data_IF_161026076288
#
_entry.id   IF_161026076288
#
_cell.length_a   1.000
_cell.length_b   1.000
_cell.length_c   1.000
_cell.angle_alpha   90.00
_cell.angle_beta   90.00
_cell.angle_gamma   90.00
#
_symmetry.space_group_name_H-M   'P 1'
#
loop_
_entity.id
_entity.type
_entity.pdbx_description
1 polymer ?
#
# COMPACT_ATOMS: atom_id res chain seq x y z
N UNK A 1 -50.87 -40.29 38.69
CA UNK A 1 -50.10 -38.41 38.84
C UNK A 1 -48.48 -38.85 39.04
N UNK A 2 -47.71 -38.75 37.66
CA UNK A 2 -46.17 -38.92 37.27
C UNK A 2 -45.66 -37.55 36.92
N UNK A 3 -44.84 -37.05 37.85
CA UNK A 3 -43.75 -35.88 38.28
C UNK A 3 -43.13 -36.19 37.43
N UNK A 4 -42.90 -34.79 36.30
CA UNK A 4 -41.66 -34.70 35.41
C UNK A 4 -40.89 -33.84 36.35
N UNK A 5 -39.59 -34.40 36.47
CA UNK A 5 -38.60 -33.15 37.01
C UNK A 5 -37.90 -32.62 35.83
N UNK A 6 -37.63 -31.70 34.97
CA UNK A 6 -37.09 -31.22 33.93
C UNK A 6 -35.87 -30.14 35.16
N UNK A 7 -34.82 -30.84 34.46
CA UNK A 7 -33.44 -30.76 34.72
C UNK A 7 -33.09 -29.74 33.55
N UNK A 8 -33.11 -28.54 34.17
CA UNK A 8 -32.11 -27.33 33.76
C UNK A 8 -30.86 -27.17 33.52
N UNK A 9 -30.24 -27.35 32.37
CA UNK A 9 -28.82 -27.58 32.39
C UNK A 9 -27.87 -26.43 31.99
N UNK A 10 -27.52 -25.69 32.61
CA UNK A 10 -26.75 -24.17 33.23
C UNK A 10 -25.83 -24.50 31.86
N UNK A 11 -25.80 -24.08 30.95
CA UNK A 11 -24.17 -23.84 30.01
C UNK A 11 -23.94 -22.89 30.57
N UNK A 12 -22.80 -23.01 31.45
CA UNK A 12 -21.59 -21.77 31.67
C UNK A 12 -20.50 -21.55 30.52
N UNK A 13 -20.91 -20.28 29.88
CA UNK A 13 -19.98 -19.87 28.91
C UNK A 13 -18.89 -19.82 29.45
N UNK A 14 -17.80 -20.87 29.10
CA UNK A 14 -16.26 -20.27 29.52
C UNK A 14 -16.04 -19.23 28.71
N UNK A 15 -15.53 -18.21 28.97
CA UNK A 15 -15.10 -17.09 28.03
C UNK A 15 -13.77 -17.22 28.08
N UNK A 16 -13.52 -17.96 27.19
CA UNK A 16 -12.24 -18.31 26.55
C UNK A 16 -10.86 -16.85 26.17
N UNK A 17 -10.21 -17.24 26.92
CA UNK A 17 -9.16 -15.86 27.13
C UNK A 17 -8.16 -15.71 25.44
N UNK A 18 -8.83 -14.63 24.86
CA UNK A 18 -8.02 -14.58 23.87
C UNK A 18 -6.51 -14.56 23.80
N UNK A 19 -5.85 -15.02 23.20
CA UNK A 19 -4.37 -15.06 23.24
C UNK A 19 -3.95 -13.59 23.39
N UNK A 20 -2.97 -13.51 23.84
CA UNK A 20 -2.19 -12.05 24.04
C UNK A 20 -1.89 -11.56 22.72
N UNK A 21 -2.71 -10.48 22.10
CA UNK A 21 -2.35 -9.98 21.27
C UNK A 21 -1.19 -9.31 20.84
N UNK A 22 0.35 -10.24 20.27
CA UNK A 22 1.49 -9.38 19.72
C UNK A 22 1.32 -8.03 19.72
N UNK A 23 1.71 -7.36 20.37
CA UNK A 23 2.14 -6.04 20.17
C UNK A 23 3.38 -5.69 19.50
N UNK A 24 2.54 -5.10 18.32
CA UNK A 24 3.35 -4.52 17.02
C UNK A 24 4.86 -3.81 17.51
N UNK A 25 6.21 -3.77 17.05
CA UNK A 25 7.42 -3.60 17.51
C UNK A 25 7.55 -2.15 18.30
N UNK A 26 7.64 -2.14 19.56
CA UNK A 26 7.62 -0.77 20.52
C UNK A 26 6.79 -0.15 20.14
N UNK A 27 5.87 0.32 20.28
CA UNK A 27 4.51 1.42 20.46
C UNK A 27 5.11 2.62 20.86
N UNK A 28 5.88 3.40 19.96
CA UNK A 28 5.62 5.06 20.51
C UNK A 28 4.64 5.52 20.95
N UNK A 29 4.95 6.37 21.83
CA UNK A 29 3.99 7.00 22.31
C UNK A 29 2.10 7.24 20.99
N UNK A 30 1.27 7.22 20.86
CA UNK A 30 0.23 7.57 20.00
C UNK A 30 0.27 9.17 19.77
N UNK A 31 1.20 9.74 18.62
CA UNK A 31 0.55 11.01 18.71
C UNK A 31 -0.73 11.28 17.95
N UNK A 32 -1.35 12.46 18.35
CA UNK A 32 -2.54 12.89 17.47
C UNK A 32 -1.86 13.04 16.30
N UNK A 33 -2.66 12.52 15.45
CA UNK A 33 -2.23 12.67 13.83
C UNK A 33 -2.97 13.89 13.46
N UNK A 34 -1.69 14.40 12.51
CA UNK A 34 -2.16 16.03 12.25
C UNK A 34 -3.30 16.35 11.17
N UNK A 35 -3.62 17.48 11.32
CA UNK A 35 -4.63 18.00 10.36
C UNK A 35 -3.79 19.18 9.67
N UNK A 36 -4.17 18.40 8.07
CA UNK A 36 -3.55 19.31 7.05
C UNK A 36 -5.00 20.04 6.17
N UNK A 37 -4.72 21.57 5.63
CA UNK A 37 -5.55 21.81 5.30
C UNK A 37 -5.53 21.35 3.57
N UNK A 38 -6.78 21.67 3.20
CA UNK A 38 -7.44 20.67 1.98
C UNK A 38 -6.97 21.80 0.54
N UNK A 39 -5.95 21.89 0.28
CA UNK A 39 -5.29 22.67 -1.15
C UNK A 39 -5.48 21.45 -2.21
N UNK A 40 -5.17 22.03 -3.42
CA UNK A 40 -4.29 21.40 -4.48
C UNK A 40 -6.02 20.91 -5.11
N UNK A 41 -5.56 19.67 -6.01
CA UNK A 41 -6.79 18.99 -7.17
C UNK A 41 -6.69 17.58 -6.48
N UNK A 42 -7.73 17.16 -6.31
CA UNK A 42 -8.19 15.47 -6.15
C UNK A 42 -8.92 15.05 -6.94
N UNK A 43 -8.34 14.02 -7.77
CA UNK A 43 -8.86 13.02 -8.69
C UNK A 43 -9.09 12.00 -8.54
N UNK A 44 -10.34 11.78 -8.39
CA UNK A 44 -11.14 10.02 -7.90
C UNK A 44 -11.21 9.09 -9.39
N UNK A 45 -11.16 7.84 -8.93
CA UNK A 45 -11.35 6.69 -9.40
C UNK A 45 -11.77 5.83 -8.71
N UNK A 46 -13.12 5.05 -9.21
CA UNK A 46 -13.97 3.36 -8.56
C UNK A 46 -13.93 2.74 -9.10
N UNK A 47 -13.32 1.64 -9.52
CA UNK A 47 -13.24 0.49 -10.14
C UNK A 47 -14.46 -0.67 -9.88
N UNK A 48 -15.25 -1.35 -10.57
CA UNK A 48 -14.58 -1.59 -11.85
C UNK A 48 -15.18 -0.52 -12.89
N UNK A 49 -15.58 0.50 -12.47
CA UNK A 49 -16.52 1.39 -13.49
C UNK A 49 -15.57 2.22 -13.89
N UNK A 50 -14.34 2.69 -13.34
CA UNK A 50 -13.73 3.70 -13.63
C UNK A 50 -12.37 3.37 -14.48
N UNK A 51 -11.22 3.66 -14.88
CA UNK A 51 -10.52 3.27 -15.69
C UNK A 51 -9.04 3.74 -14.94
N UNK A 52 -8.92 3.40 -13.42
CA UNK A 52 -8.24 3.59 -12.41
C UNK A 52 -6.38 3.09 -13.17
N UNK A 53 -6.47 2.00 -13.79
CA UNK A 53 -4.92 2.02 -14.21
C UNK A 53 -4.65 3.05 -15.01
N UNK A 54 -5.14 3.40 -15.88
CA UNK A 54 -4.85 4.14 -16.53
C UNK A 54 -4.36 5.83 -16.08
N UNK A 55 -5.08 6.59 -14.93
CA UNK A 55 -5.07 7.40 -14.44
C UNK A 55 -3.64 6.93 -13.65
N UNK A 56 -3.38 6.19 -13.00
CA UNK A 56 -1.74 5.74 -12.38
C UNK A 56 -1.40 5.85 -13.69
N UNK A 57 -1.31 5.29 -14.35
CA UNK A 57 -0.19 5.31 -15.34
C UNK A 57 0.50 6.69 -15.59
N UNK A 58 -0.68 7.28 -16.09
CA UNK A 58 -0.64 8.54 -16.38
C UNK A 58 0.01 9.76 -15.66
N UNK A 59 0.14 9.47 -14.26
CA UNK A 59 0.38 9.94 -13.31
C UNK A 59 2.17 9.24 -12.93
N UNK A 60 2.39 8.56 -13.38
CA UNK A 60 3.59 8.08 -13.60
C UNK A 60 4.87 8.19 -14.19
N UNK A 61 4.25 8.64 -15.78
CA UNK A 61 4.00 9.15 -16.85
C UNK A 61 4.79 10.75 -16.80
N UNK A 62 3.57 11.82 -15.91
CA UNK A 62 4.25 12.96 -15.49
C UNK A 62 5.20 13.26 -14.70
N UNK A 63 5.90 12.16 -13.53
CA UNK A 63 7.13 12.05 -12.55
C UNK A 63 8.27 12.30 -13.50
N UNK A 64 9.16 13.05 -12.70
CA UNK A 64 9.88 13.71 -13.36
C UNK A 64 11.21 13.65 -12.32
N UNK A 65 10.91 13.17 -11.40
CA UNK A 65 12.62 13.15 -10.27
C UNK A 65 12.26 12.18 -9.43
N UNK A 66 11.26 11.65 -8.98
CA UNK A 66 10.84 10.89 -8.24
C UNK A 66 10.09 10.09 -8.16
N UNK A 67 10.10 8.84 -7.96
CA UNK A 67 8.27 7.60 -7.85
C UNK A 67 8.60 6.81 -5.93
N UNK A 68 8.70 7.36 -5.64
CA UNK A 68 8.40 6.35 -4.22
C UNK A 68 6.92 5.42 -4.16
N UNK A 69 7.58 3.80 -3.82
CA UNK A 69 6.03 2.69 -4.06
C UNK A 69 5.97 2.27 -2.75
N UNK A 70 4.54 2.56 -2.25
CA UNK A 70 4.68 0.93 -1.03
C UNK A 70 3.41 0.37 -1.83
N UNK A 71 3.42 -1.41 -1.89
CA UNK A 71 3.15 -1.82 -2.63
C UNK A 71 2.75 -3.35 -1.41
N UNK A 72 1.46 -3.64 -0.73
CA UNK A 72 1.07 -4.81 -0.78
C UNK A 72 0.77 -5.90 -1.52
N UNK A 73 0.13 -5.84 -2.62
CA UNK A 73 0.69 -6.60 -3.58
C UNK A 73 0.62 -5.68 -5.05
N UNK A 74 1.63 -6.07 -5.76
CA UNK A 74 2.04 -5.74 -7.09
C UNK A 74 2.01 -6.64 -8.43
N UNK A 75 0.96 -6.76 -9.23
CA UNK A 75 0.94 -8.01 -10.12
C UNK A 75 0.59 -7.43 -11.73
N UNK A 76 -0.37 -5.92 -11.73
CA UNK A 76 -0.16 -4.96 -13.04
C UNK A 76 0.90 -4.92 -13.54
N UNK A 77 0.80 -5.44 -14.83
CA UNK A 77 2.11 -5.36 -16.27
C UNK A 77 2.01 -4.17 -16.80
N UNK A 78 0.84 -3.28 -16.59
CA UNK A 78 0.79 -1.71 -17.24
C UNK A 78 2.02 -0.84 -16.29
N UNK A 79 1.22 -0.86 -14.89
CA UNK A 79 2.08 -0.32 -13.70
C UNK A 79 3.74 -0.46 -13.79
N UNK A 80 3.97 -1.90 -13.56
CA UNK A 80 5.26 -2.00 -13.86
C UNK A 80 6.20 -1.60 -15.17
N UNK A 81 5.39 -1.79 -15.91
CA UNK A 81 6.15 -0.95 -17.85
C UNK A 81 6.15 0.40 -17.49
N UNK A 82 5.19 1.08 -16.70
CA UNK A 82 5.25 2.84 -16.44
C UNK A 82 6.29 3.11 -15.71
N UNK A 83 6.36 2.34 -14.37
CA UNK A 83 7.83 2.47 -13.13
C UNK A 83 8.99 2.45 -14.12
N UNK A 84 8.90 1.35 -15.02
CA UNK A 84 10.54 0.78 -15.80
C UNK A 84 10.55 1.91 -16.79
N UNK A 85 9.40 2.47 -17.47
CA UNK A 85 9.69 3.79 -18.27
C UNK A 85 10.14 4.62 -17.71
N UNK A 86 9.87 4.72 -16.60
CA UNK A 86 9.74 6.25 -15.54
C UNK A 86 11.34 5.84 -15.54
N UNK A 87 11.94 4.71 -14.51
CA UNK A 87 13.38 4.90 -14.53
C UNK A 87 14.12 5.25 -15.49
N UNK A 88 13.31 4.60 -17.17
CA UNK A 88 14.87 4.83 -18.12
C UNK A 88 14.57 6.06 -18.36
N UNK A 89 13.50 7.36 -18.33
CA UNK A 89 13.74 8.37 -18.40
C UNK A 89 14.52 9.02 -17.40
N UNK A 90 15.30 8.76 -16.54
CA UNK A 90 16.22 9.08 -15.20
C UNK A 90 15.20 9.80 -14.29
N UNK A 91 14.14 8.98 -14.09
CA UNK A 91 13.22 9.31 -12.57
C UNK A 91 14.06 8.27 -11.73
N UNK A 92 14.25 8.91 -10.16
CA UNK A 92 13.87 7.52 -9.75
C UNK A 92 13.21 7.55 -8.86
N UNK A 93 13.27 5.71 -9.06
CA UNK A 93 12.12 4.65 -8.68
C UNK A 93 12.16 4.00 -7.61
N UNK A 94 11.88 4.14 -6.79
CA UNK A 94 12.07 3.15 -5.22
C UNK A 94 10.72 2.31 -4.48
N UNK A 95 10.90 1.15 -4.38
CA UNK A 95 9.96 0.30 -3.84
C UNK A 95 10.02 -0.24 -2.78
N UNK A 96 9.12 -0.41 -1.61
CA UNK A 96 8.87 -1.04 -0.47
C UNK A 96 7.63 -1.88 -0.83
N UNK A 97 7.85 -3.34 -0.74
CA UNK A 97 7.07 -4.36 -1.21
C UNK A 97 6.56 -4.86 0.02
N UNK A 98 5.61 -5.07 0.32
CA UNK A 98 5.34 -6.81 1.30
C UNK A 98 5.69 -7.94 1.01
N UNK A 99 6.54 -8.53 2.00
CA UNK A 99 7.28 -9.62 1.57
C UNK A 99 6.54 -10.93 1.23
N UNK A 100 5.71 -11.24 2.07
CA UNK A 100 4.85 -12.54 1.57
C UNK A 100 4.14 -12.24 0.42
N UNK A 101 3.35 -11.06 -0.07
CA UNK A 101 2.84 -10.81 -0.67
C UNK A 101 3.77 -10.97 -2.55
N UNK A 102 5.13 -10.73 -2.32
CA UNK A 102 6.07 -10.43 -2.78
C UNK A 102 6.20 -12.51 -3.73
N UNK A 103 6.09 -12.90 -2.40
CA UNK A 103 6.48 -14.71 -2.84
C UNK A 103 5.47 -15.15 -2.89
N UNK A 104 4.27 -15.14 -2.69
CA UNK A 104 3.56 -16.02 -2.55
C UNK A 104 2.59 -16.23 -3.80
N UNK A 105 2.69 -15.64 -4.57
CA UNK A 105 2.40 -15.97 -6.13
C UNK A 105 3.17 -16.18 -7.55
N UNK A 106 3.11 -16.69 -8.39
CA UNK A 106 3.84 -16.10 -9.46
C UNK A 106 3.65 -15.01 -10.52
N UNK A 107 2.86 -14.38 -10.37
CA UNK A 107 1.96 -13.37 -10.68
C UNK A 107 2.66 -12.36 -10.76
N UNK A 108 3.69 -12.32 -9.79
CA UNK A 108 4.39 -10.72 -8.82
C UNK A 108 5.30 -9.97 -9.79
N UNK A 109 5.37 -8.87 -9.64
CA UNK A 109 5.80 -8.36 -10.95
C UNK A 109 6.94 -6.97 -10.22
N UNK A 110 7.20 -7.90 -8.80
CA UNK A 110 8.36 -7.23 -8.40
C UNK A 110 9.66 -7.64 -8.60
N UNK A 111 9.59 -9.21 -9.30
CA UNK A 111 10.95 -9.55 -9.87
C UNK A 111 11.28 -8.89 -11.08
N UNK A 112 10.59 -8.31 -12.06
CA UNK A 112 10.24 -7.35 -13.13
C UNK A 112 11.09 -6.22 -13.12
N UNK A 113 10.65 -5.71 -11.70
CA UNK A 113 11.19 -3.98 -11.35
C UNK A 113 12.33 -4.39 -10.79
N UNK A 114 13.01 -5.39 -10.22
CA UNK A 114 14.58 -5.80 -9.82
C UNK A 114 15.41 -5.59 -11.36
N UNK A 115 14.79 -6.54 -12.47
CA UNK A 115 15.78 -6.97 -13.30
C UNK A 115 16.09 -5.75 -13.86
N UNK A 116 14.99 -4.46 -14.42
CA UNK A 116 14.84 -3.26 -14.77
C UNK A 116 15.94 -2.24 -14.08
N UNK A 117 16.68 -2.71 -12.65
CA UNK A 117 17.19 -1.90 -11.94
C UNK A 117 16.42 -1.24 -11.17
N UNK A 118 15.42 -0.82 -10.74
CA UNK A 118 14.76 -0.74 -9.81
C UNK A 118 15.03 -1.07 -8.57
N UNK A 119 15.50 -0.11 -7.69
CA UNK A 119 16.00 -0.53 -6.01
C UNK A 119 13.97 -1.17 -5.38
N UNK A 120 14.16 -1.96 -5.05
CA UNK A 120 13.39 -3.05 -3.91
C UNK A 120 13.71 -3.18 -2.83
N UNK A 121 13.09 -2.93 -2.02
CA UNK A 121 12.81 -3.44 -0.43
C UNK A 121 12.07 -4.03 -0.03
N UNK A 122 12.26 -4.76 0.83
CA UNK A 122 10.73 -5.73 1.66
C UNK A 122 10.72 -5.23 2.90
N UNK A 123 9.29 -5.31 3.17
CA UNK A 123 8.89 -4.77 4.52
C UNK A 123 8.64 -6.00 5.44
N UNK A 124 9.38 -6.58 6.55
CA UNK A 124 9.08 -7.32 6.90
C UNK A 124 8.93 -7.52 8.73
N UNK A 125 8.60 -6.44 9.33
CA UNK A 125 8.12 -6.02 10.43
C UNK A 125 6.63 -6.17 11.03
N UNK A 126 5.97 -6.39 9.62
CA UNK A 126 4.38 -6.16 10.15
C UNK A 126 3.83 -7.34 9.70
N UNK A 127 2.74 -7.79 10.30
CA UNK A 127 2.05 -9.05 9.91
C UNK A 127 1.43 -8.86 8.19
N UNK A 128 1.70 -7.40 7.85
CA UNK A 128 0.88 -7.18 6.75
C UNK A 128 1.59 -5.60 6.22
N UNK A 129 2.51 -5.26 5.04
CA UNK A 129 2.77 -4.13 5.13
C UNK A 129 1.44 -3.52 4.14
N UNK A 130 0.32 -3.41 4.50
CA UNK A 130 -1.08 -3.02 3.40
C UNK A 130 -1.25 -1.53 2.98
N UNK A 131 0.33 -1.00 2.63
CA UNK A 131 -0.43 -0.08 1.91
C UNK A 131 -0.12 0.26 0.83
N UNK A 132 -1.00 1.19 -0.21
CA UNK A 132 -0.72 0.98 -1.49
C UNK A 132 -1.03 2.61 -1.55
N UNK A 133 0.46 3.01 -1.67
CA UNK A 133 1.05 4.45 -2.04
C UNK A 133 1.87 4.74 -3.00
N UNK A 134 1.50 5.40 -4.33
CA UNK A 134 2.77 6.12 -4.87
C UNK A 134 2.89 8.02 -4.46
N UNK A 135 4.42 8.26 -4.07
CA UNK A 135 4.71 10.02 -3.65
C UNK A 135 5.57 9.89 -4.98
N UNK A 136 5.11 10.91 -5.68
CA UNK A 136 5.67 11.35 -6.94
C UNK A 136 6.10 12.74 -7.13
N UNK A 137 7.22 13.15 -7.23
CA UNK A 137 8.47 13.99 -6.96
C UNK A 137 8.11 15.20 -5.68
N UNK A 138 8.14 14.31 -4.82
CA UNK A 138 7.89 15.30 -3.63
C UNK A 138 8.85 16.40 -3.46
N UNK A 139 8.48 17.40 -2.45
CA UNK A 139 9.53 18.91 -2.35
C UNK A 139 9.28 19.61 -4.02
N UNK A 140 8.80 19.02 -4.88
CA UNK A 140 8.56 19.99 -6.47
C UNK A 140 7.09 20.90 -6.29
N UNK A 141 7.02 21.57 -7.25
CA UNK A 141 5.88 21.94 -7.94
C UNK A 141 4.76 20.58 -8.23
N UNK A 142 5.40 19.91 -9.12
CA UNK A 142 4.58 19.07 -9.39
C UNK A 142 4.26 17.53 -8.50
N UNK A 143 4.54 17.57 -7.46
CA UNK A 143 4.29 16.60 -5.76
C UNK A 143 2.65 16.16 -5.74
N UNK A 144 2.88 14.98 -5.82
CA UNK A 144 1.19 14.49 -5.83
C UNK A 144 1.71 12.90 -4.90
N UNK A 145 0.60 13.02 -4.29
CA UNK A 145 0.45 11.27 -3.46
C UNK A 145 -0.91 10.58 -4.12
N UNK A 146 -0.60 9.21 -4.49
CA UNK A 146 -2.08 7.89 -5.18
C UNK A 146 -1.74 7.25 -3.99
N UNK A 147 -3.06 7.48 -3.68
CA UNK A 147 -3.77 6.20 -2.16
C UNK A 147 -5.34 5.95 -2.49
N UNK A 148 -5.47 4.79 -1.73
CA UNK A 148 -6.51 4.14 -1.43
C UNK A 148 -6.75 2.87 -1.39
N UNK A 149 -7.78 2.06 -1.68
CA UNK A 149 -7.85 0.61 -1.63
C UNK A 149 -7.29 -0.01 -2.52
N UNK A 150 -7.22 0.34 -3.53
CA UNK A 150 -6.75 -0.11 -4.88
C UNK A 150 -4.81 -0.88 -5.03
N UNK A 151 -5.49 -1.98 -4.80
CA UNK A 151 -3.32 -2.63 -4.48
C UNK A 151 -3.78 -2.81 -6.56
N UNK A 152 -1.91 -2.37 -6.76
CA UNK A 152 -1.24 -2.63 -7.80
C UNK A 152 -1.50 -4.13 -8.84
N UNK A 153 -2.62 -4.21 -9.13
CA UNK A 153 -2.66 -5.44 -9.74
C UNK A 153 -4.00 -5.32 -10.53
N UNK A 154 -4.00 -6.73 -11.64
CA UNK A 154 -5.07 -7.01 -12.41
C UNK A 154 -6.29 -6.47 -11.52
N UNK A 155 -6.68 -7.50 -10.53
CA UNK A 155 -7.95 -7.89 -9.77
C UNK A 155 -8.41 -6.63 -9.71
N UNK A 156 -7.45 -5.68 -8.74
CA UNK A 156 -7.73 -4.21 -8.32
C UNK A 156 -8.35 -3.47 -9.48
N UNK A 157 -8.13 -3.55 -10.77
CA UNK A 157 -8.84 -2.65 -11.94
C UNK A 157 -10.00 -3.82 -12.42
N UNK A 158 -10.14 -4.89 -12.63
CA UNK A 158 -11.11 -5.40 -13.61
C UNK A 158 -11.91 -6.53 -12.26
N UNK A 159 -11.75 -6.69 -11.39
CA UNK A 159 -12.43 -7.49 -10.50
C UNK A 159 -13.35 -7.46 -9.01
N UNK A 160 -12.46 -6.29 -8.70
CA UNK A 160 -12.83 -5.59 -7.32
C UNK A 160 -13.81 -4.11 -7.13
N UNK A 161 -13.79 -3.89 -6.30
CA UNK A 161 -14.66 -2.71 -6.05
C UNK A 161 -13.79 -2.11 -4.95
N UNK A 162 -12.52 -1.28 -6.13
CA UNK A 162 -11.75 -0.22 -5.45
C UNK A 162 -11.94 0.93 -5.32
N UNK A 163 -11.39 2.03 -4.34
CA UNK A 163 -11.52 3.24 -4.76
C UNK A 163 -9.66 3.74 -4.80
N UNK A 164 -9.79 4.66 -5.73
CA UNK A 164 -8.05 5.16 -5.57
C UNK A 164 -8.33 7.06 -6.11
N UNK A 165 -7.46 7.68 -5.32
CA UNK A 165 -7.35 9.02 -5.05
C UNK A 165 -6.06 9.33 -5.86
N UNK A 166 -5.84 10.56 -6.38
CA UNK A 166 -4.41 11.28 -6.61
C UNK A 166 -4.72 12.89 -6.28
N UNK A 167 -4.19 13.04 -4.66
CA UNK A 167 -3.34 14.55 -4.42
C UNK A 167 -2.57 15.28 -4.96
N UNK A 168 -2.99 16.33 -5.82
CA UNK A 168 -1.78 17.07 -6.40
C UNK A 168 -2.15 18.70 -5.77
N UNK A 169 -0.51 18.93 -5.79
CA UNK A 169 -0.34 20.53 -5.23
C UNK A 169 -1.05 20.84 -3.49
N UNK A 170 -0.41 19.91 -2.89
CA UNK A 170 -0.63 19.91 -1.44
C UNK A 170 0.55 19.45 -1.27
N UNK A 171 1.50 20.00 -0.96
CA UNK A 171 3.47 19.67 -0.28
C UNK A 171 2.99 19.20 0.90
N UNK A 172 1.94 19.74 2.10
CA UNK A 172 2.07 19.05 3.32
C UNK A 172 1.63 17.83 3.60
N UNK A 173 0.70 17.51 2.41
CA UNK A 173 0.17 16.18 2.35
C UNK A 173 1.13 15.27 1.68
N UNK A 174 1.76 15.77 0.65
CA UNK A 174 3.11 14.79 -0.02
C UNK A 174 4.04 14.64 0.69
N UNK A 175 4.52 15.33 1.68
CA UNK A 175 5.90 15.50 2.36
C UNK A 175 5.83 14.59 3.44
N UNK A 176 4.32 14.49 3.95
CA UNK A 176 3.75 13.56 4.99
C UNK A 176 4.27 12.02 4.60
N UNK A 177 3.40 11.76 3.46
CA UNK A 177 3.70 10.74 3.23
C UNK A 177 4.68 10.58 2.66
N UNK A 178 5.58 10.87 2.00
CA UNK A 178 7.00 10.69 1.70
C UNK A 178 7.81 10.30 2.72
N UNK A 179 7.82 11.15 4.08
CA UNK A 179 8.71 10.87 5.32
C UNK A 179 8.11 9.64 6.20
N UNK A 180 6.51 8.99 5.80
CA UNK A 180 6.14 7.91 6.28
C UNK A 180 6.82 6.51 5.68
N UNK A 181 7.21 7.11 4.23
CA UNK A 181 7.64 6.06 3.21
C UNK A 181 9.28 5.60 3.81
N UNK A 182 9.86 6.74 4.13
CA UNK A 182 11.19 6.61 4.43
C UNK A 182 11.55 6.20 5.73
N UNK A 183 10.21 6.10 6.89
CA UNK A 183 10.50 5.63 8.03
C UNK A 183 10.30 4.01 7.62
N UNK A 184 9.07 3.59 6.89
CA UNK A 184 9.19 2.17 6.39
C UNK A 184 10.66 1.52 5.89
N UNK A 185 10.89 2.32 4.82
CA UNK A 185 12.03 2.53 3.85
C UNK A 185 13.27 1.89 4.97
N UNK A 186 13.34 2.46 6.39
CA UNK A 186 14.45 2.08 7.61
C UNK A 186 14.20 1.07 7.90
N UNK A 187 13.84 0.27 7.66
CA UNK A 187 13.43 -0.98 8.45
C UNK A 187 13.35 -2.18 7.47
N UNK A 188 13.23 -1.95 6.29
CA UNK A 188 13.01 -3.06 5.67
C UNK A 188 14.51 -3.56 4.49
N UNK A 189 14.04 -4.74 4.40
CA UNK A 189 15.00 -5.44 3.95
C UNK A 189 15.29 -5.15 2.61
N UNK A 190 16.50 -5.07 2.00
CA UNK A 190 16.99 -5.80 0.67
C UNK A 190 16.19 -6.53 -0.18
N UNK A 191 15.59 -6.70 -1.10
CA UNK A 191 14.99 -7.74 -2.07
C UNK A 191 16.18 -8.70 -2.27
N UNK A 192 16.27 -9.75 -1.83
CA UNK A 192 16.73 -11.43 -2.46
C UNK A 192 16.32 -12.05 -3.12
N UNK A 193 16.70 -12.49 -3.91
CA UNK A 193 15.67 -13.56 -4.72
C UNK A 193 15.67 -15.28 -3.69
N UNK A 194 15.21 -15.74 -3.52
CA UNK A 194 14.94 -17.15 -2.86
C UNK A 194 15.27 -18.51 -4.03
#
# INVERSE_FOLDING_TARGET
MRMLLALALCWVCAAGAQPPQREGPGAAPRQTPPVFAARGTVQLAFTPWDNAEAMIVDAIRGARQQILVQAFSFTSRALAHALIAAKRRGVEVQVIADREQTFSGEASRIPDLVKAGIPVTLEVRYQSAHNKVMVLDAGTTGAAVITGSYNWTYAAQYKNAENVLILRHNPDVVNAYAANWRRHFTDALPYAER
#
